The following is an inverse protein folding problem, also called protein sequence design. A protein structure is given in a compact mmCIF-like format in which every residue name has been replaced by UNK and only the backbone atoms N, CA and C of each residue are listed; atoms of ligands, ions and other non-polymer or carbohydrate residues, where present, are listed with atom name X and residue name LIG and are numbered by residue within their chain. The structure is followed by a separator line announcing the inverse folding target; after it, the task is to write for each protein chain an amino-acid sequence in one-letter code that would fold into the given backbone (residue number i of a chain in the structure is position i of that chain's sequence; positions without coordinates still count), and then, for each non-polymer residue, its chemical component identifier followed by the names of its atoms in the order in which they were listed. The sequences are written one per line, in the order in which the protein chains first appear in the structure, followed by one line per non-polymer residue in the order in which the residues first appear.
data_IF_261311835200
#
_entry.id   IF_261311835200
#
_cell.length_a   1.000
_cell.length_b   1.000
_cell.length_c   1.000
_cell.angle_alpha   90.00
_cell.angle_beta   90.00
_cell.angle_gamma   90.00
#
_symmetry.space_group_name_H-M   'P 1'
#
loop_
_entity.id
_entity.type
_entity.pdbx_description
1 polymer ?
#
# COMPACT_ATOMS: atom_id res chain seq x y z
N UNK A 1 31.51 14.68 -20.64
CA UNK A 1 32.02 16.34 -19.95
C UNK A 1 31.38 16.08 -18.29
N UNK A 2 32.45 16.03 -17.35
CA UNK A 2 32.31 15.48 -15.92
C UNK A 2 31.02 16.56 -15.23
N UNK A 3 30.04 15.83 -14.67
CA UNK A 3 30.14 16.91 -13.73
C UNK A 3 29.55 15.81 -12.44
N UNK A 4 31.36 15.87 -11.57
CA UNK A 4 31.00 15.30 -10.18
C UNK A 4 30.77 16.35 -8.94
N UNK A 5 29.98 15.95 -8.00
CA UNK A 5 30.31 16.58 -6.50
C UNK A 5 28.85 17.46 -6.47
N UNK A 6 28.11 16.72 -5.45
CA UNK A 6 27.43 17.32 -3.90
C UNK A 6 27.60 16.06 -3.35
N UNK A 7 28.00 15.82 -2.26
CA UNK A 7 28.07 14.72 -1.58
C UNK A 7 28.34 15.95 0.14
N UNK A 8 27.56 15.19 0.98
CA UNK A 8 27.60 15.63 2.48
C UNK A 8 27.80 17.56 2.75
N UNK A 9 26.67 17.63 2.75
CA UNK A 9 26.46 18.64 3.67
C UNK A 9 25.78 17.81 5.00
N UNK A 10 26.88 17.44 6.45
CA UNK A 10 26.41 17.06 7.38
C UNK A 10 26.20 17.91 8.57
N UNK A 11 25.13 17.70 9.32
CA UNK A 11 24.22 18.74 10.01
C UNK A 11 25.33 18.85 10.93
N UNK A 12 26.39 18.40 11.41
CA UNK A 12 28.05 19.02 12.05
C UNK A 12 27.75 20.52 11.61
N UNK A 13 27.65 20.80 10.40
CA UNK A 13 27.79 22.77 9.48
C UNK A 13 27.06 23.57 10.09
N UNK A 14 25.61 23.21 10.26
CA UNK A 14 24.97 24.12 11.31
C UNK A 14 25.52 24.44 12.44
N UNK A 15 25.41 23.39 13.34
CA UNK A 15 25.42 23.21 14.73
C UNK A 15 26.97 24.13 14.89
N UNK A 16 27.51 24.61 13.70
CA UNK A 16 29.04 24.55 14.08
C UNK A 16 28.77 26.63 13.72
N UNK A 17 28.17 26.61 13.08
CA UNK A 17 27.44 27.79 12.44
C UNK A 17 26.66 28.87 13.05
N UNK A 18 25.72 28.04 14.19
CA UNK A 18 25.65 28.86 15.56
C UNK A 18 26.32 29.22 16.47
N UNK A 19 27.27 28.43 17.00
CA UNK A 19 27.80 28.53 17.89
C UNK A 19 29.45 29.49 17.56
N UNK A 20 29.57 29.89 16.32
CA UNK A 20 30.28 30.98 15.81
C UNK A 20 29.56 32.08 15.86
N UNK A 21 28.04 32.40 15.58
CA UNK A 21 27.24 33.46 15.99
C UNK A 21 26.92 34.05 17.44
N UNK A 22 26.82 33.45 18.26
CA UNK A 22 26.60 33.56 19.83
C UNK A 22 28.19 33.75 20.58
N UNK A 23 29.44 33.02 20.24
CA UNK A 23 30.39 33.45 20.60
C UNK A 23 31.40 35.17 20.59
N UNK A 24 30.61 35.99 19.47
CA UNK A 24 31.61 37.00 19.00
C UNK A 24 30.71 38.17 19.74
N UNK A 25 29.64 37.98 20.60
CA UNK A 25 28.77 38.99 21.12
C UNK A 25 29.00 39.16 22.60
N UNK A 26 28.99 38.40 23.51
CA UNK A 26 29.17 38.34 25.06
C UNK A 26 31.00 38.68 25.86
N UNK A 27 31.36 39.89 26.43
CA UNK A 27 32.58 40.22 26.90
C UNK A 27 32.90 39.38 28.21
N UNK A 28 32.14 38.35 28.47
CA UNK A 28 32.55 37.59 29.95
C UNK A 28 32.97 36.43 29.11
N UNK A 29 33.75 35.90 28.53
CA UNK A 29 33.87 34.72 28.12
C UNK A 29 34.58 33.32 28.73
N UNK A 30 34.98 33.60 29.46
CA UNK A 30 35.69 32.33 30.52
C UNK A 30 34.49 31.46 31.48
N UNK A 31 33.82 31.92 31.99
CA UNK A 31 32.67 31.22 33.28
C UNK A 31 31.19 30.55 31.99
N UNK A 32 31.31 31.91 30.82
CA UNK A 32 29.62 31.30 30.20
C UNK A 32 30.54 29.72 29.52
N UNK A 33 31.22 29.91 28.88
CA UNK A 33 31.90 28.88 27.94
C UNK A 33 32.18 27.57 29.01
N UNK A 34 32.42 27.41 30.30
CA UNK A 34 32.52 25.90 31.02
C UNK A 34 30.99 25.92 31.13
N UNK A 35 30.05 26.23 31.75
CA UNK A 35 29.04 26.23 31.63
C UNK A 35 27.82 25.28 30.69
N UNK A 36 28.40 26.31 29.21
CA UNK A 36 27.50 25.89 28.49
C UNK A 36 28.29 24.33 27.43
N UNK A 37 29.37 24.25 28.02
CA UNK A 37 30.30 23.17 27.76
C UNK A 37 29.77 22.04 28.21
N UNK A 38 29.71 22.37 29.97
CA UNK A 38 29.26 20.97 30.87
C UNK A 38 27.69 20.69 30.34
N UNK A 39 26.56 22.24 29.74
CA UNK A 39 25.15 21.78 29.68
C UNK A 39 25.53 20.96 28.01
N UNK A 40 26.37 20.67 27.28
CA UNK A 40 26.55 20.37 26.12
C UNK A 40 26.81 19.13 26.25
N UNK A 41 27.72 18.79 26.88
CA UNK A 41 28.67 17.73 27.41
C UNK A 41 27.31 16.58 27.96
N UNK A 42 26.43 17.03 29.25
CA UNK A 42 25.70 16.48 29.58
C UNK A 42 24.56 16.14 28.88
N UNK A 43 24.09 17.03 27.82
CA UNK A 43 22.61 16.73 26.68
C UNK A 43 23.50 15.91 25.06
N UNK A 44 24.57 15.65 25.12
CA UNK A 44 25.28 14.68 24.25
C UNK A 44 25.68 12.95 25.01
N UNK A 45 25.47 13.33 26.43
CA UNK A 45 25.77 11.98 26.64
C UNK A 45 24.76 11.37 27.21
N UNK A 46 23.41 12.12 27.46
CA UNK A 46 22.31 12.00 27.73
C UNK A 46 21.40 11.32 26.52
N UNK A 47 21.92 11.92 25.31
CA UNK A 47 20.91 11.39 23.80
C UNK A 47 22.37 10.52 22.93
N UNK A 48 23.14 10.29 23.73
CA UNK A 48 24.03 9.29 22.78
C UNK A 48 23.70 8.07 24.37
N UNK A 49 23.11 8.07 25.28
CA UNK A 49 22.93 7.05 26.09
C UNK A 49 21.51 6.24 25.54
N UNK A 50 20.77 7.20 24.56
CA UNK A 50 19.32 6.76 24.01
C UNK A 50 18.97 6.03 23.01
N UNK A 51 20.21 6.39 22.33
CA UNK A 51 20.53 5.59 20.46
C UNK A 51 20.74 4.24 20.99
N UNK A 52 21.62 3.21 21.47
CA UNK A 52 22.11 2.21 22.20
C UNK A 52 21.11 1.17 21.97
N UNK A 53 19.48 1.62 22.74
CA UNK A 53 18.83 0.17 22.65
C UNK A 53 17.32 0.40 21.69
N UNK A 54 17.42 -0.37 20.86
CA UNK A 54 16.53 -0.72 19.64
C UNK A 54 15.18 -0.81 20.16
N UNK A 55 15.42 -1.90 21.23
CA UNK A 55 14.11 -1.66 22.41
C UNK A 55 13.29 -0.95 22.98
N UNK A 56 14.25 -0.01 23.27
CA UNK A 56 14.11 1.50 23.83
C UNK A 56 13.37 2.40 22.65
N UNK A 57 14.06 2.63 21.97
CA UNK A 57 13.25 3.46 20.86
C UNK A 57 12.01 2.70 19.91
N UNK A 58 11.67 1.62 19.76
CA UNK A 58 10.49 1.02 19.41
C UNK A 58 9.02 1.06 20.49
N UNK A 59 9.62 1.09 21.31
CA UNK A 59 8.83 1.52 22.75
C UNK A 59 8.26 2.66 22.81
N UNK A 60 9.07 3.60 22.77
CA UNK A 60 8.53 5.30 23.23
C UNK A 60 7.80 5.56 21.83
N UNK A 61 8.42 5.08 20.59
CA UNK A 61 7.80 5.78 19.55
C UNK A 61 6.08 5.19 19.11
N UNK A 62 6.00 3.66 19.70
CA UNK A 62 4.93 3.29 19.84
C UNK A 62 3.54 3.94 20.59
N UNK A 63 4.44 4.34 21.66
CA UNK A 63 3.77 5.03 22.85
C UNK A 63 3.41 7.05 22.20
N UNK A 64 3.78 7.33 21.84
CA UNK A 64 3.38 8.79 21.34
C UNK A 64 1.78 8.77 20.10
N UNK A 65 2.01 7.26 19.24
CA UNK A 65 0.95 7.41 18.61
C UNK A 65 -0.44 6.83 19.11
N UNK A 66 -1.41 7.62 19.63
CA UNK A 66 -2.37 6.97 20.11
C UNK A 66 -3.34 5.94 19.61
N UNK A 67 -2.86 5.78 18.14
CA UNK A 67 -4.13 4.73 16.80
C UNK A 67 -2.96 3.96 16.76
N UNK A 68 -1.70 3.23 17.13
CA UNK A 68 -1.52 2.16 16.20
C UNK A 68 -1.68 0.78 17.67
N UNK A 69 -2.07 -0.61 17.47
CA UNK A 69 -2.40 -1.07 17.62
C UNK A 69 -1.03 -1.95 18.37
N UNK A 70 -1.05 -2.62 19.41
CA UNK A 70 -0.09 -3.84 19.66
C UNK A 70 0.39 -4.50 18.79
N UNK A 71 -0.93 -5.24 18.13
CA UNK A 71 -0.79 -6.19 17.14
C UNK A 71 -1.53 -6.10 15.68
N UNK A 72 -1.56 -6.21 14.80
CA UNK A 72 -2.36 -6.75 13.58
C UNK A 72 -2.26 -8.02 13.05
N UNK A 73 -3.10 -8.88 13.16
CA UNK A 73 -3.28 -10.29 12.73
C UNK A 73 -3.02 -10.17 11.35
N UNK A 74 -2.45 -11.17 10.55
CA UNK A 74 -2.84 -11.06 9.13
C UNK A 74 -3.78 -11.12 8.44
N UNK A 75 -3.71 -9.43 7.30
CA UNK A 75 -5.56 -9.51 6.60
C UNK A 75 -5.86 -10.04 5.55
N UNK A 76 -4.87 -10.93 4.89
CA UNK A 76 -4.92 -11.29 3.80
C UNK A 76 -4.51 -13.31 4.06
N UNK A 77 -5.66 -14.18 3.57
CA UNK A 77 -5.51 -15.44 3.11
C UNK A 77 -4.94 -15.78 2.04
N UNK A 78 -4.40 -15.45 1.05
CA UNK A 78 -4.32 -15.92 -0.37
C UNK A 78 -2.81 -15.94 -0.08
N UNK A 79 -2.63 -17.39 -1.15
CA UNK A 79 -1.35 -17.96 -0.98
C UNK A 79 -0.83 -18.23 -2.65
N UNK A 80 -0.86 -16.84 -3.26
CA UNK A 80 -0.64 -16.72 -4.33
C UNK A 80 0.60 -16.85 -4.97
N UNK A 81 0.77 -17.33 -6.27
CA UNK A 81 2.43 -17.55 -7.04
C UNK A 81 1.94 -17.00 -8.35
N UNK A 82 3.27 -16.97 -8.91
CA UNK A 82 3.75 -16.31 -10.24
C UNK A 82 3.46 -17.41 -11.79
N UNK A 83 3.33 -18.43 -11.48
CA UNK A 83 3.00 -19.45 -12.74
C UNK A 83 1.94 -20.39 -12.59
N UNK A 84 1.40 -21.28 -13.21
CA UNK A 84 0.46 -22.11 -13.49
C UNK A 84 -0.47 -21.62 -12.15
N UNK A 85 -1.83 -21.58 -11.61
CA UNK A 85 -2.82 -21.69 -13.16
C UNK A 85 -2.61 -19.57 -12.76
N UNK A 86 -2.32 -19.47 -11.98
CA UNK A 86 -2.01 -17.66 -11.89
C UNK A 86 -1.70 -17.05 -12.95
N UNK A 87 -0.96 -17.51 -14.45
CA UNK A 87 -0.34 -17.09 -15.58
C UNK A 87 -1.42 -17.32 -16.77
N UNK A 88 -2.42 -18.14 -16.44
CA UNK A 88 -2.91 -18.93 -17.61
C UNK A 88 -3.18 -17.62 -18.58
N UNK A 89 -3.54 -16.49 -18.43
CA UNK A 89 -3.96 -15.53 -19.32
C UNK A 89 -3.03 -14.44 -19.59
N UNK A 90 -1.54 -14.59 -18.90
CA UNK A 90 -0.15 -13.99 -19.56
C UNK A 90 -0.40 -14.69 -21.20
N UNK A 91 0.58 -13.56 -21.52
CA UNK A 91 1.24 -13.46 -22.69
C UNK A 91 2.11 -15.01 -23.09
N UNK A 92 2.25 -15.93 -23.98
CA UNK A 92 2.50 -16.81 -24.14
C UNK A 92 4.23 -16.96 -24.03
N UNK A 93 4.77 -17.58 -23.70
CA UNK A 93 6.56 -17.48 -23.89
C UNK A 93 6.98 -17.45 -25.35
N UNK A 94 7.84 -16.73 -25.78
CA UNK A 94 8.54 -16.63 -27.07
C UNK A 94 9.47 -18.04 -27.32
N UNK A 95 9.84 -18.71 -26.33
CA UNK A 95 10.89 -19.81 -26.55
C UNK A 95 9.82 -21.36 -25.82
N UNK A 96 8.44 -20.79 -25.59
CA UNK A 96 7.76 -22.37 -25.47
C UNK A 96 6.41 -22.12 -25.70
N UNK A 97 5.54 -22.96 -25.41
CA UNK A 97 4.17 -23.19 -25.30
C UNK A 97 3.77 -22.42 -24.45
N UNK A 98 4.38 -22.36 -22.86
CA UNK A 98 3.72 -21.91 -21.71
C UNK A 98 3.67 -20.60 -21.33
N UNK A 99 2.99 -19.75 -20.64
CA UNK A 99 2.76 -18.50 -20.18
C UNK A 99 3.90 -17.80 -19.64
N UNK A 100 3.93 -16.71 -20.11
CA UNK A 100 5.37 -15.85 -19.25
C UNK A 100 4.71 -15.55 -17.62
N UNK A 101 5.32 -15.45 -16.71
CA UNK A 101 5.44 -14.90 -15.05
C UNK A 101 4.46 -13.94 -14.96
N UNK A 102 3.25 -13.76 -14.05
CA UNK A 102 2.63 -12.55 -13.99
C UNK A 102 3.22 -11.70 -13.46
N UNK A 103 4.79 -11.62 -12.56
CA UNK A 103 5.45 -10.38 -12.22
C UNK A 103 4.74 -10.11 -10.51
N UNK A 104 5.55 -10.36 -9.80
CA UNK A 104 5.65 -9.87 -8.36
C UNK A 104 4.73 -8.80 -8.00
N UNK A 105 4.98 -7.83 -9.02
CA UNK A 105 3.59 -6.26 -8.69
C UNK A 105 2.69 -6.90 -8.87
N UNK A 106 2.09 -7.45 -10.41
CA UNK A 106 0.83 -8.07 -10.79
C UNK A 106 0.02 -9.14 -9.63
N UNK A 107 0.88 -9.62 -9.29
CA UNK A 107 0.90 -10.98 -8.13
C UNK A 107 0.18 -10.22 -6.59
N UNK A 108 1.08 -9.02 -6.23
CA UNK A 108 0.79 -8.55 -4.70
C UNK A 108 -0.35 -7.45 -5.07
N UNK A 109 -0.61 -6.68 -6.55
CA UNK A 109 -1.67 -6.45 -6.74
C UNK A 109 -2.87 -6.95 -6.13
N UNK A 110 -3.06 -8.21 -7.05
CA UNK A 110 -4.17 -8.83 -7.48
C UNK A 110 -5.01 -9.50 -5.69
N UNK A 111 -3.78 -9.95 -5.08
CA UNK A 111 -4.22 -10.26 -3.70
C UNK A 111 -3.95 -9.17 -2.83
N UNK A 112 -4.15 -8.03 -2.56
CA UNK A 112 -4.87 -7.02 -2.02
C UNK A 112 -6.12 -6.68 -3.05
N UNK A 113 -6.17 -6.81 -4.00
CA UNK A 113 -7.56 -6.48 -4.91
C UNK A 113 -8.59 -7.55 -4.37
N UNK A 114 -8.02 -9.21 -3.92
CA UNK A 114 -8.72 -10.25 -3.33
C UNK A 114 -9.41 -9.94 -1.99
N UNK A 115 -8.55 -9.14 -1.24
CA UNK A 115 -8.66 -8.64 0.17
C UNK A 115 -9.54 -8.13 0.33
N UNK A 116 -9.70 -7.11 -0.58
CA UNK A 116 -11.08 -6.02 -0.50
C UNK A 116 -12.00 -6.32 -1.65
N UNK A 117 -11.99 -7.60 -2.77
CA UNK A 117 -13.21 -8.02 -3.36
C UNK A 117 -13.43 -6.95 -4.41
N UNK A 118 -12.59 -6.03 -4.87
CA UNK A 118 -13.10 -4.80 -5.52
C UNK A 118 -11.73 -4.56 -6.21
N UNK A 119 -12.66 -4.23 -7.75
CA UNK A 119 -13.44 -3.69 -8.36
C UNK A 119 -14.41 -4.87 -8.83
N UNK A 120 -15.63 -4.56 -9.03
CA UNK A 120 -16.19 -5.51 -9.69
C UNK A 120 -16.24 -5.76 -11.16
N UNK A 121 -15.45 -4.46 -11.49
CA UNK A 121 -15.43 -4.21 -13.33
C UNK A 121 -14.34 -3.07 -13.32
N UNK A 122 -13.32 -3.86 -14.32
CA UNK A 122 -11.95 -2.72 -14.51
C UNK A 122 -12.71 -1.44 -15.72
N UNK A 123 -11.68 -0.33 -15.74
CA UNK A 123 -11.86 0.59 -16.28
C UNK A 123 -10.92 1.25 -17.12
N UNK A 124 -11.50 1.58 -18.46
CA UNK A 124 -10.17 1.73 -19.40
C UNK A 124 -9.52 0.78 -20.34
N UNK A 125 -8.21 0.94 -20.97
CA UNK A 125 -7.82 0.47 -21.52
C UNK A 125 -6.29 0.92 -21.81
N UNK A 126 -5.38 0.09 -21.99
CA UNK A 126 -3.82 0.40 -22.00
C UNK A 126 -3.36 -0.53 -23.62
N UNK A 127 -2.56 0.13 -24.10
CA UNK A 127 -1.66 -0.26 -25.51
C UNK A 127 -0.35 0.14 -25.27
N UNK A 128 0.32 -1.14 -24.91
CA UNK A 128 2.06 -0.81 -24.98
C UNK A 128 3.01 -2.25 -25.55
N UNK A 129 3.97 -1.42 -25.81
CA UNK A 129 4.79 -3.01 -25.99
C UNK A 129 6.14 -2.53 -25.18
N UNK A 130 6.48 -4.05 -25.16
CA UNK A 130 7.74 -4.36 -24.60
C UNK A 130 8.81 -5.90 -25.40
N UNK A 131 9.92 -4.94 -24.92
CA UNK A 131 10.57 -5.87 -25.68
C UNK A 131 11.03 -6.96 -24.82
N UNK A 132 10.75 -7.90 -25.55
CA UNK A 132 10.49 -9.99 -25.04
C UNK A 132 12.05 -10.27 -24.21
N UNK A 133 12.33 -11.79 -23.91
CA UNK A 133 13.39 -12.25 -24.10
C UNK A 133 13.92 -12.73 -25.36
N UNK A 134 13.42 -13.14 -26.54
CA UNK A 134 13.58 -13.24 -27.64
C UNK A 134 14.18 -11.94 -28.00
N UNK A 135 14.42 -10.69 -27.72
CA UNK A 135 14.99 -9.90 -28.41
C UNK A 135 13.55 -8.41 -29.01
N UNK A 136 12.29 -9.52 -29.57
CA UNK A 136 11.83 -8.48 -30.28
C UNK A 136 11.09 -8.26 -29.39
N UNK A 137 10.03 -7.09 -30.13
CA UNK A 137 9.18 -6.59 -29.47
C UNK A 137 7.66 -7.13 -29.78
N UNK A 138 7.20 -7.36 -28.27
CA UNK A 138 6.03 -7.49 -28.22
C UNK A 138 4.72 -6.76 -27.85
N UNK A 139 3.27 -6.40 -28.29
CA UNK A 139 2.35 -6.05 -27.87
C UNK A 139 1.47 -6.23 -27.34
N UNK A 140 0.59 -5.47 -25.56
CA UNK A 140 -0.01 -6.04 -25.12
C UNK A 140 -1.13 -5.05 -24.90
N UNK A 141 -2.29 -5.46 -25.46
CA UNK A 141 -3.76 -4.38 -25.68
C UNK A 141 -4.81 -5.10 -24.92
N UNK A 142 -5.43 -4.48 -23.73
CA UNK A 142 -5.78 -4.68 -22.70
C UNK A 142 -7.20 -3.93 -22.80
N UNK A 143 -8.67 -4.32 -22.94
CA UNK A 143 -9.62 -3.27 -22.69
C UNK A 143 -10.50 -3.92 -21.18
N UNK A 144 -9.77 -3.22 -20.14
CA UNK A 144 -10.64 -3.61 -18.68
C UNK A 144 -11.99 -3.48 -18.29
N UNK A 145 -12.39 -2.83 -19.46
CA UNK A 145 -14.08 -2.43 -19.28
C UNK A 145 -14.95 -3.40 -19.79
N UNK A 146 -14.00 -4.55 -20.35
CA UNK A 146 -14.34 -6.16 -20.77
C UNK A 146 -14.39 -6.94 -19.79
N UNK A 147 -13.50 -6.88 -18.30
CA UNK A 147 -13.05 -7.65 -17.34
C UNK A 147 -14.04 -7.18 -16.42
N UNK A 148 -14.53 -8.53 -15.80
CA UNK A 148 -15.48 -9.20 -14.90
C UNK A 148 -15.00 -9.25 -14.11
N UNK A 149 -14.51 -9.21 -12.04
CA UNK A 149 -13.92 -9.64 -11.66
C UNK A 149 -14.53 -11.00 -10.75
N UNK A 150 -14.51 -12.26 -10.76
CA UNK A 150 -15.65 -13.36 -9.75
C UNK A 150 -14.97 -13.34 -9.35
N UNK A 151 -15.12 -12.15 -7.93
CA UNK A 151 -14.38 -12.46 -6.81
C UNK A 151 -14.48 -14.12 -5.76
N UNK A 152 -15.48 -14.32 -6.06
CA UNK A 152 -16.36 -15.79 -4.93
C UNK A 152 -15.95 -16.95 -6.08
N UNK A 153 -15.56 -16.84 -6.94
CA UNK A 153 -14.74 -17.93 -7.79
C UNK A 153 -13.15 -18.32 -7.44
N UNK A 154 -12.68 -16.55 -7.20
CA UNK A 154 -11.08 -16.50 -6.69
C UNK A 154 -10.82 -17.19 -5.26
N UNK A 155 -9.94 -18.35 -5.49
CA UNK A 155 -9.96 -19.52 -3.92
C UNK A 155 -8.66 -18.58 -3.69
N UNK A 156 -8.25 -19.16 -2.20
CA UNK A 156 -7.32 -18.16 -0.94
C UNK A 156 -5.68 -19.49 -1.40
N UNK A 157 -5.88 -20.83 -2.61
CA UNK A 157 -5.02 -21.50 -2.98
C UNK A 157 -5.34 -21.91 -4.15
N UNK A 158 -4.67 -22.53 -4.85
CA UNK A 158 -4.32 -23.32 -6.10
C UNK A 158 -3.26 -24.50 -6.22
N UNK A 159 -2.80 -24.88 -5.19
CA UNK A 159 -2.61 -25.95 -4.66
C UNK A 159 -2.51 -27.28 -5.61
N UNK A 160 -1.75 -27.48 -6.11
CA UNK A 160 -2.32 -29.33 -7.26
C UNK A 160 -3.41 -30.16 -6.52
N UNK A 161 -3.30 -30.13 -5.23
CA UNK A 161 -4.13 -30.88 -4.50
C UNK A 161 -5.75 -30.42 -3.83
N UNK A 162 -5.85 -28.91 -4.11
CA UNK A 162 -7.07 -28.15 -4.05
C UNK A 162 -7.94 -28.34 -4.94
N UNK A 163 -6.97 -28.97 -6.34
CA UNK A 163 -8.63 -29.57 -7.50
C UNK A 163 -9.28 -28.83 -8.24
N UNK A 164 -8.82 -27.55 -8.52
CA UNK A 164 -9.39 -26.37 -8.78
C UNK A 164 -9.81 -26.63 -9.68
N UNK A 165 -11.41 -25.71 -10.37
CA UNK A 165 -12.12 -25.55 -11.46
C UNK A 165 -11.20 -24.67 -12.61
N UNK A 166 -11.60 -25.48 -14.07
CA UNK A 166 -11.02 -23.91 -15.00
C UNK A 166 -11.78 -22.95 -14.52
N UNK A 167 -13.06 -23.02 -14.66
CA UNK A 167 -13.60 -20.96 -13.85
C UNK A 167 -13.03 -20.84 -12.74
N UNK A 168 -12.72 -21.47 -11.92
CA UNK A 168 -12.06 -20.78 -10.80
C UNK A 168 -10.70 -20.66 -10.94
N UNK A 169 -9.66 -21.05 -11.51
CA UNK A 169 -8.47 -20.55 -12.66
C UNK A 169 -8.19 -19.62 -13.25
N UNK A 170 -9.16 -19.89 -14.33
CA UNK A 170 -9.54 -18.53 -14.85
C UNK A 170 -9.99 -17.16 -14.37
N UNK A 171 -10.73 -17.24 -13.28
CA UNK A 171 -10.94 -15.87 -12.23
C UNK A 171 -9.91 -15.01 -12.34
N UNK A 172 -9.02 -15.90 -11.11
CA UNK A 172 -7.17 -15.50 -11.05
C UNK A 172 -6.74 -14.89 -11.63
N UNK A 173 -6.51 -15.93 -12.99
CA UNK A 173 -5.48 -15.81 -13.68
C UNK A 173 -6.17 -14.14 -14.80
N UNK A 174 -7.48 -14.06 -15.24
CA UNK A 174 -7.63 -12.47 -15.83
C UNK A 174 -7.73 -11.54 -14.76
N UNK A 175 -6.95 -11.67 -13.46
CA UNK A 175 -7.39 -10.58 -12.21
C UNK A 175 -5.57 -10.46 -12.56
N UNK A 176 -4.77 -11.50 -12.69
CA UNK A 176 -3.22 -11.37 -12.88
C UNK A 176 -2.82 -10.32 -14.15
N UNK A 177 -3.56 -10.93 -15.25
CA UNK A 177 -3.04 -10.71 -16.53
C UNK A 177 -3.57 -8.96 -16.23
N UNK A 178 -4.96 -9.06 -16.08
CA UNK A 178 -5.14 -7.42 -15.85
C UNK A 178 -4.31 -6.43 -15.18
N UNK A 179 -4.17 -6.69 -13.84
CA UNK A 179 -2.96 -6.27 -13.10
C UNK A 179 -1.36 -5.67 -13.70
N UNK A 180 -1.01 -7.32 -14.27
CA UNK A 180 0.41 -6.80 -14.96
C UNK A 180 0.06 -5.63 -15.88
N UNK A 181 -0.83 -6.04 -16.99
CA UNK A 181 -1.19 -5.42 -18.17
C UNK A 181 -1.42 -3.82 -17.56
N UNK A 182 -2.02 -3.00 -16.37
CA UNK A 182 -2.55 -1.85 -15.80
C UNK A 182 -0.82 -1.33 -15.37
N UNK A 183 0.27 -2.20 -14.97
CA UNK A 183 1.69 -1.46 -14.70
C UNK A 183 2.31 -1.43 -15.72
N UNK A 184 2.02 -2.02 -17.11
CA UNK A 184 2.72 -2.24 -17.83
C UNK A 184 4.19 -2.84 -18.36
N UNK A 185 3.56 -3.93 -17.63
CA UNK A 185 4.42 -5.46 -17.34
C UNK A 185 5.34 -5.98 -18.55
N UNK A 186 7.10 -5.30 -18.26
CA UNK A 186 7.65 -6.44 -19.41
C UNK A 186 7.40 -8.14 -19.11
N UNK A 187 6.46 -8.43 -20.20
CA UNK A 187 6.72 -10.12 -19.22
C UNK A 187 7.65 -11.22 -19.82
N UNK A 188 8.07 -11.91 -19.53
CA UNK A 188 9.19 -12.66 -19.29
C UNK A 188 9.05 -14.04 -18.83
N UNK A 189 9.29 -15.33 -19.38
CA UNK A 189 9.26 -17.07 -18.80
C UNK A 189 10.07 -17.14 -17.80
N UNK A 190 11.16 -15.90 -17.13
CA UNK A 190 11.78 -16.47 -15.73
C UNK A 190 11.73 -15.35 -15.03
N UNK A 191 11.64 -14.02 -15.38
CA UNK A 191 11.52 -12.74 -14.65
C UNK A 191 10.87 -11.28 -15.42
N UNK A 192 9.36 -11.54 -15.25
CA UNK A 192 8.54 -10.63 -15.50
C UNK A 192 8.09 -9.20 -14.00
N UNK A 193 9.01 -7.98 -15.17
CA UNK A 193 8.96 -7.29 -13.72
C UNK A 193 8.26 -5.56 -14.63
N UNK A 194 7.92 -5.36 -13.64
CA UNK A 194 7.15 -3.42 -13.64
C UNK A 194 7.81 -2.35 -12.96
N UNK A 195 7.64 -1.21 -12.69
CA UNK A 195 8.01 -0.56 -11.82
C UNK A 195 6.86 -0.32 -10.99
N UNK A 196 7.14 -0.47 -9.35
CA UNK A 196 6.29 -0.22 -7.92
C UNK A 196 5.49 1.18 -8.26
N UNK A 197 6.47 2.43 -8.83
CA UNK A 197 5.69 3.45 -8.70
C UNK A 197 4.61 3.87 -9.75
N UNK A 198 4.50 2.75 -10.65
CA UNK A 198 3.20 2.61 -11.32
C UNK A 198 2.15 2.01 -10.86
N UNK A 199 2.33 0.94 -9.46
CA UNK A 199 0.88 0.66 -9.22
C UNK A 199 0.34 1.52 -8.67
N UNK A 200 0.12 3.01 -8.25
CA UNK A 200 -0.65 3.74 -7.46
C UNK A 200 -1.76 4.53 -8.53
N UNK A 201 -0.59 4.51 -9.73
CA UNK A 201 -1.54 5.53 -10.79
C UNK A 201 -2.73 3.78 -11.26
N UNK A 202 -2.18 2.94 -11.40
CA UNK A 202 -2.47 1.88 -12.04
C UNK A 202 -3.75 1.25 -11.35
N UNK A 203 -3.68 1.15 -9.78
CA UNK A 203 -5.00 1.31 -9.45
C UNK A 203 -6.01 2.52 -9.61
N UNK A 204 -5.78 3.25 -9.53
CA UNK A 204 -6.62 4.71 -8.87
C UNK A 204 -7.09 4.25 -10.37
N UNK A 205 -6.44 4.46 -11.73
CA UNK A 205 -7.26 4.78 -13.08
C UNK A 205 -7.58 3.63 -13.51
N UNK A 206 -7.22 2.41 -13.62
CA UNK A 206 -7.73 1.12 -14.17
C UNK A 206 -8.58 -0.01 -13.33
N UNK A 207 -8.38 0.44 -11.74
CA UNK A 207 -9.77 -0.39 -11.04
C UNK A 207 -10.36 0.29 -10.02
N UNK A 208 -10.26 1.70 -10.13
CA UNK A 208 -11.41 2.93 -9.15
C UNK A 208 -10.99 3.25 -7.88
N UNK A 209 -9.76 2.54 -7.55
CA UNK A 209 -9.56 3.02 -6.04
C UNK A 209 -9.24 4.69 -5.47
N UNK A 210 -9.21 4.46 -4.37
CA UNK A 210 -9.23 6.06 -3.64
C UNK A 210 -7.85 6.59 -4.07
N UNK A 211 -8.09 8.19 -4.96
CA UNK A 211 -7.25 8.51 -5.23
C UNK A 211 -5.81 9.07 -4.31
N UNK A 212 -5.95 8.93 -3.06
CA UNK A 212 -5.12 8.75 -1.70
C UNK A 212 -4.29 7.93 -1.97
N UNK A 213 -3.93 6.70 -2.39
CA UNK A 213 -3.21 5.85 -2.92
C UNK A 213 -1.83 6.78 -2.84
N UNK A 214 -0.44 6.53 -2.16
CA UNK A 214 0.66 6.96 -2.63
C UNK A 214 1.72 6.00 -2.90
N UNK A 215 2.44 6.35 -3.87
CA UNK A 215 3.98 5.87 -3.59
C UNK A 215 4.63 6.17 -2.80
N UNK A 216 5.95 5.67 -1.68
CA UNK A 216 7.03 6.09 -1.49
C UNK A 216 7.85 4.91 -1.26
N UNK A 217 8.95 5.85 -1.88
CA UNK A 217 10.34 4.91 -1.84
C UNK A 217 11.31 5.55 -2.90
N UNK A 218 12.41 4.77 -3.36
CA UNK A 218 13.60 5.18 -3.71
C UNK A 218 14.67 6.00 -3.32
N UNK A 219 15.08 7.11 -3.36
CA UNK A 219 15.99 7.96 -2.75
C UNK A 219 15.34 9.11 -1.86
N UNK A 220 13.91 8.97 -1.69
CA UNK A 220 13.29 10.03 -0.88
C UNK A 220 14.08 9.97 0.79
N UNK A 221 14.47 10.77 1.36
CA UNK A 221 15.08 11.09 2.52
C UNK A 221 14.53 10.90 3.73
N UNK A 222 13.69 9.50 3.34
CA UNK A 222 12.42 8.97 4.81
C UNK A 222 13.76 8.43 5.70
N UNK A 223 13.64 8.93 7.04
CA UNK A 223 13.94 8.03 8.00
C UNK A 223 13.44 6.59 7.96
N UNK A 224 14.29 5.95 8.98
CA UNK A 224 13.87 4.82 9.27
C UNK A 224 12.28 4.46 9.80
N UNK A 225 12.65 5.59 11.04
CA UNK A 225 11.85 6.06 11.83
C UNK A 225 10.29 6.63 11.15
N UNK A 226 10.26 7.12 10.23
CA UNK A 226 9.19 7.28 9.73
C UNK A 226 8.51 6.41 8.74
N UNK A 227 9.36 5.34 8.20
CA UNK A 227 9.02 4.69 7.29
C UNK A 227 8.30 3.29 8.32
N UNK A 228 9.31 3.23 9.15
CA UNK A 228 7.87 1.79 9.70
C UNK A 228 6.90 2.88 10.90
N UNK A 229 6.90 3.92 10.91
CA UNK A 229 5.60 4.43 11.12
C UNK A 229 4.76 4.51 10.51
N UNK A 230 5.19 4.77 8.96
CA UNK A 230 3.87 4.66 7.94
C UNK A 230 3.09 3.35 7.95
N UNK A 231 3.99 2.39 8.14
CA UNK A 231 3.76 0.96 8.14
C UNK A 231 3.00 0.68 9.39
N UNK A 232 3.34 0.90 10.36
CA UNK A 232 2.20 0.33 11.55
C UNK A 232 0.82 1.34 11.75
N UNK A 233 1.06 2.84 10.95
CA UNK A 233 -0.23 3.36 10.87
C UNK A 233 -0.79 2.14 9.85
N UNK A 234 -0.71 2.34 9.25
CA UNK A 234 -1.40 2.04 7.75
C UNK A 234 -2.13 0.63 8.00
N UNK A 235 -0.89 -0.32 8.60
CA UNK A 235 -1.59 -1.81 9.45
C UNK A 235 -2.50 -1.68 10.07
N UNK A 236 -2.59 -0.70 11.12
CA UNK A 236 -3.38 -0.52 11.83
C UNK A 236 -4.57 -0.01 11.81
N UNK A 237 -4.89 0.51 11.06
CA UNK A 237 -6.19 0.72 10.37
C UNK A 237 -6.79 0.30 9.39
N UNK A 238 -5.94 -0.74 8.85
CA UNK A 238 -6.73 -2.12 8.70
C UNK A 238 -6.07 -2.10 7.32
N UNK A 239 -5.39 -1.24 6.85
CA UNK A 239 -4.78 -1.53 5.20
C UNK A 239 -3.79 -2.27 4.79
N UNK A 240 -3.66 -2.90 3.94
CA UNK A 240 -2.62 -3.72 3.71
C UNK A 240 -1.50 -3.17 2.77
N UNK A 241 0.08 -2.82 3.23
CA UNK A 241 0.97 -2.49 1.94
C UNK A 241 1.53 -2.96 0.94
N UNK A 242 1.32 -2.58 -0.38
CA UNK A 242 2.37 -3.11 -1.45
C UNK A 242 3.92 -2.49 -1.01
N UNK A 243 4.60 -3.83 -0.76
CA UNK A 243 5.93 -3.54 -0.55
C UNK A 243 7.40 -4.02 -1.19
N UNK A 244 7.99 -3.06 -1.16
CA UNK A 244 8.81 -3.86 -2.72
C UNK A 244 10.67 -3.64 -1.75
N UNK A 245 11.72 -4.12 -2.08
CA UNK A 245 12.53 -4.11 -2.13
C UNK A 245 13.85 -5.21 -2.83
N UNK A 246 15.17 -4.64 -2.80
CA UNK A 246 16.15 -5.11 -3.75
C UNK A 246 17.51 -6.33 -2.68
N UNK A 247 17.58 -6.88 -3.48
CA UNK A 247 18.86 -7.58 -2.95
C UNK A 247 19.75 -7.02 -2.85
N UNK A 248 21.14 -7.64 -1.97
CA UNK A 248 22.94 -6.76 -2.22
C UNK A 248 23.07 -6.67 -3.15
N UNK A 249 23.17 -7.73 -4.03
CA UNK A 249 23.78 -8.74 -5.46
C UNK A 249 22.79 -7.85 -6.83
N UNK A 250 21.76 -8.66 -6.85
CA UNK A 250 20.67 -8.53 -7.56
C UNK A 250 19.20 -9.07 -7.35
N UNK A 251 18.19 -8.30 -8.25
CA UNK A 251 16.74 -8.93 -8.10
C UNK A 251 16.00 -8.25 -7.32
N UNK A 252 14.89 -7.59 -7.84
CA UNK A 252 14.27 -6.93 -6.86
C UNK A 252 12.80 -8.09 -6.57
N UNK A 253 11.62 -7.39 -5.55
CA UNK A 253 11.03 -8.25 -5.40
C UNK A 253 9.93 -7.53 -4.72
N UNK A 254 8.67 -7.86 -5.46
CA UNK A 254 7.49 -6.60 -4.89
C UNK A 254 6.54 -7.70 -4.02
N UNK A 255 5.80 -7.50 -2.29
CA UNK A 255 5.07 -8.36 -1.61
C UNK A 255 4.40 -7.37 -0.98
N UNK A 256 3.33 -8.51 -0.04
CA UNK A 256 2.75 -7.51 0.38
C UNK A 256 2.87 -7.19 2.00
N UNK A 257 2.52 -6.37 3.03
CA UNK A 257 3.00 -6.91 4.36
C UNK A 257 1.50 -6.11 4.57
N UNK A 258 0.96 -7.17 5.52
CA UNK A 258 -0.57 -7.13 6.01
C UNK A 258 -0.77 -7.04 7.42
N UNK A 259 0.09 -7.27 8.08
CA UNK A 259 0.01 -7.92 9.58
C UNK A 259 1.53 -7.27 10.33
N UNK A 260 1.30 -6.94 11.36
CA UNK A 260 2.53 -7.51 12.33
C UNK A 260 2.34 -8.44 13.94
N UNK A 261 3.41 -8.43 14.35
CA UNK A 261 3.51 -9.43 16.06
C UNK A 261 3.18 -8.20 17.00
N UNK A 262 3.58 -8.87 18.32
CA UNK A 262 4.04 -8.20 19.55
C UNK A 262 5.41 -7.85 19.78
N UNK A 263 6.03 -8.55 18.77
CA UNK A 263 7.59 -8.54 18.76
C UNK A 263 7.85 -7.27 17.78
N UNK A 264 6.77 -7.06 16.99
CA UNK A 264 7.01 -6.28 15.86
C UNK A 264 7.63 -6.72 14.24
N UNK A 265 7.40 -8.03 14.32
CA UNK A 265 7.90 -8.51 13.43
C UNK A 265 6.53 -8.35 11.88
N UNK A 266 7.15 -8.30 11.23
CA UNK A 266 5.66 -7.85 10.32
C UNK A 266 5.20 -8.94 9.57
N UNK A 267 4.38 -9.16 9.21
CA UNK A 267 3.66 -10.55 8.37
C UNK A 267 3.70 -9.84 6.47
N UNK A 268 4.70 -10.61 6.11
CA UNK A 268 5.16 -10.97 4.84
C UNK A 268 4.30 -11.74 3.65
N UNK A 269 3.41 -11.57 2.91
CA UNK A 269 2.47 -12.36 1.65
C UNK A 269 3.73 -12.22 0.72
N UNK A 270 4.64 -13.02 0.14
CA UNK A 270 5.82 -13.28 -0.70
C UNK A 270 5.29 -13.29 -1.96
N UNK A 271 3.37 -13.80 -2.28
CA UNK A 271 3.28 -13.88 -3.61
C UNK A 271 4.22 -14.92 -4.57
N UNK A 272 4.79 -16.25 -3.72
CA UNK A 272 5.76 -17.09 -4.36
C UNK A 272 4.67 -18.66 -4.35
N UNK A 273 3.51 -18.73 -3.84
CA UNK A 273 3.02 -19.81 -3.76
C UNK A 273 3.34 -19.94 -2.36
N UNK A 274 3.75 -19.41 -1.47
CA UNK A 274 4.25 -19.90 0.14
C UNK A 274 5.66 -19.15 0.62
N UNK A 275 5.88 -19.50 1.47
CA UNK A 275 7.30 -18.70 2.01
C UNK A 275 6.14 -17.64 3.09
N UNK A 276 5.09 -17.43 3.32
CA UNK A 276 4.76 -16.65 3.93
C UNK A 276 5.10 -16.55 5.35
N UNK A 277 4.93 -15.51 5.94
CA UNK A 277 5.15 -15.05 7.59
C UNK A 277 5.83 -14.36 8.31
N UNK A 278 5.66 -14.11 9.64
CA UNK A 278 6.36 -13.02 10.51
C UNK A 278 8.08 -12.33 10.26
N UNK A 279 8.47 -11.45 9.81
CA UNK A 279 10.15 -11.13 9.36
C UNK A 279 10.17 -9.81 10.03
N UNK A 280 11.42 -9.57 10.10
CA UNK A 280 12.14 -8.80 10.61
C UNK A 280 12.17 -7.83 9.12
N UNK A 281 11.60 -6.85 8.98
CA UNK A 281 11.68 -6.19 7.41
C UNK A 281 13.23 -5.84 7.60
N UNK A 282 14.32 -5.43 8.45
CA UNK A 282 15.91 -4.83 8.52
C UNK A 282 16.27 -6.33 7.60
N UNK A 283 15.94 -7.57 8.31
CA UNK A 283 17.06 -8.45 8.12
C UNK A 283 16.59 -9.61 6.32
N UNK A 284 15.20 -9.25 5.97
CA UNK A 284 14.42 -9.76 4.93
C UNK A 284 15.95 -9.91 3.66
N UNK A 285 15.64 -10.44 2.91
CA UNK A 285 16.92 -10.34 1.87
C UNK A 285 16.44 -9.12 0.76
N UNK A 286 15.04 -8.88 0.74
CA UNK A 286 15.05 -7.22 -0.44
C UNK A 286 14.87 -6.39 0.69
N UNK A 287 15.50 -6.10 1.66
CA UNK A 287 16.11 -5.21 2.83
C UNK A 287 16.69 -3.53 1.74
N UNK A 288 16.85 -3.21 0.96
CA UNK A 288 17.97 -2.26 0.09
C UNK A 288 16.58 -1.73 -0.60
N UNK A 289 16.68 -0.77 -0.77
CA UNK A 289 15.81 0.31 -2.19
C UNK A 289 14.28 -0.11 -1.72
N UNK A 290 14.16 0.29 -0.71
CA UNK A 290 12.66 -0.15 -0.11
C UNK A 290 11.75 0.79 -1.02
N UNK A 291 10.36 0.18 -1.08
CA UNK A 291 9.35 0.95 -1.77
C UNK A 291 8.13 0.09 -1.10
N UNK A 292 7.29 1.37 -0.57
CA UNK A 292 5.68 1.02 -0.52
C UNK A 292 4.63 1.63 -1.00
N UNK A 293 3.74 0.95 -1.47
CA UNK A 293 2.41 1.56 -1.98
C UNK A 293 1.70 1.72 -0.74
N UNK A 294 1.03 2.64 -0.21
CA UNK A 294 0.31 3.17 1.09
C UNK A 294 -1.09 3.68 0.51
N UNK A 295 -2.01 3.73 1.66
CA UNK A 295 -3.57 4.04 1.56
C UNK A 295 -4.46 3.38 0.30
N UNK A 296 -4.11 1.84 0.44
CA UNK A 296 -4.77 1.13 -0.91
C UNK A 296 -5.90 0.96 -0.08
N UNK A 297 -6.91 1.59 -0.63
CA UNK A 297 -8.60 0.91 -0.34
C UNK A 297 -9.73 1.44 -1.56
N UNK A 298 -10.47 0.63 -1.44
CA UNK A 298 -11.65 1.24 -2.23
C UNK A 298 -12.24 2.69 -1.85
N UNK A 299 -12.68 3.12 -2.71
CA UNK A 299 -13.20 4.60 -2.67
C UNK A 299 -13.76 4.46 -1.56
N UNK A 300 -13.92 5.64 -0.59
CA UNK A 300 -15.26 5.32 0.37
C UNK A 300 -16.57 6.41 -0.20
N UNK A 301 -17.37 4.87 -0.05
CA UNK A 301 -18.44 5.19 -0.64
C UNK A 301 -18.99 6.28 -0.39
N UNK A 302 -19.26 7.31 -0.33
CA UNK A 302 -20.17 8.44 0.23
C UNK A 302 -21.57 7.75 -0.08
N UNK A 303 -22.06 7.27 1.13
CA UNK A 303 -23.07 6.32 1.39
C UNK A 303 -24.28 6.36 0.20
N UNK A 304 -24.53 6.02 -0.76
CA UNK A 304 -25.86 6.36 -1.53
C UNK A 304 -25.59 4.45 -1.17
N UNK A 305 -26.12 4.09 -0.31
CA UNK A 305 -26.06 2.37 -0.44
C UNK A 305 -27.70 2.02 -1.44
N UNK A 306 -27.08 1.72 -2.68
CA UNK A 306 -28.46 1.68 -3.35
C UNK A 306 -29.35 0.18 -2.45
N UNK A 307 -30.34 0.89 -2.01
CA UNK A 307 -31.45 -0.22 -2.45
C UNK A 307 -31.19 -1.31 -1.31
N UNK A 308 -31.63 -0.43 -0.10
CA UNK A 308 -32.91 -1.29 0.84
C UNK A 308 -34.09 -0.71 0.18
N UNK A 309 -34.52 -1.86 -0.56
CA UNK A 309 -36.10 -1.65 -0.65
C UNK A 309 -36.80 -1.16 0.50
N UNK A 310 -37.44 -0.24 0.57
CA UNK A 310 -37.80 0.79 1.50
C UNK A 310 -39.31 0.04 1.99
N UNK A 311 -39.42 -1.09 2.59
CA UNK A 311 -40.78 -1.79 3.33
C UNK A 311 -40.96 -0.49 3.62
N UNK A 312 -42.51 -0.11 3.90
CA UNK A 312 -43.04 1.18 3.99
C UNK A 312 -42.75 1.44 5.95
N UNK A 313 -42.32 2.21 6.24
CA UNK A 313 -42.22 2.75 7.76
C UNK A 313 -43.89 2.40 8.04
N UNK A 314 -43.81 1.67 8.97
CA UNK A 314 -44.62 1.42 10.02
C UNK A 314 -44.78 2.73 10.83
N UNK A 315 -46.19 3.51 11.27
CA UNK A 315 -46.30 4.47 12.18
C UNK A 315 -45.46 4.89 12.86
N UNK A 316 -43.90 4.97 12.77
CA UNK A 316 -43.38 6.11 13.79
C UNK A 316 -42.86 6.62 12.52
N UNK A 317 -43.36 8.38 13.61
CA UNK A 317 -43.56 9.87 13.51
C UNK A 317 -42.16 9.56 12.75
N UNK A 318 -41.63 10.89 11.68
CA UNK A 318 -40.47 10.96 10.98
C UNK A 318 -40.69 12.36 10.29
N UNK A 319 -39.19 13.02 11.12
CA UNK A 319 -39.01 14.30 10.27
C UNK A 319 -37.84 14.37 9.12
N UNK A 320 -38.75 14.66 8.09
CA UNK A 320 -37.30 14.83 6.87
C UNK A 320 -36.71 16.86 6.52
N UNK A 321 -35.86 16.40 6.47
CA UNK A 321 -34.77 17.72 5.70
C UNK A 321 -34.53 17.53 4.34
N UNK A 322 -34.66 18.50 4.02
CA UNK A 322 -33.98 18.78 2.55
C UNK A 322 -32.28 19.12 2.72
N UNK A 323 -31.54 18.80 1.71
CA UNK A 323 -29.94 19.09 1.92
C UNK A 323 -29.55 20.51 2.16
N UNK A 324 -30.74 21.61 2.17
CA UNK A 324 -30.37 22.55 2.82
C UNK A 324 -31.00 23.13 4.04
N UNK A 325 -31.21 21.93 4.67
CA UNK A 325 -31.88 22.20 6.11
C UNK A 325 -33.39 22.26 6.43
N UNK A 326 -33.91 22.50 5.12
CA UNK A 326 -35.80 23.05 5.14
C UNK A 326 -36.62 21.73 5.44
N UNK A 327 -37.35 21.38 7.13
CA UNK A 327 -38.17 20.63 7.33
C UNK A 327 -39.03 20.38 6.41
N UNK A 328 -39.68 19.47 6.07
CA UNK A 328 -40.53 18.64 5.54
C UNK A 328 -41.27 17.43 6.14
N UNK A 329 -43.18 18.03 5.51
CA UNK A 329 -43.47 16.82 6.61
C UNK A 329 -43.83 15.12 5.61
N UNK A 330 -42.89 15.25 4.39
CA UNK A 330 -42.78 14.36 3.58
C UNK A 330 -41.62 14.43 2.70
N UNK A 331 -41.65 12.83 2.58
CA UNK A 331 -40.20 13.19 1.35
C UNK A 331 -40.16 13.70 -0.05
N UNK A 332 -39.61 14.84 -0.57
CA UNK A 332 -39.03 15.35 -1.92
C UNK A 332 -38.47 14.35 -2.60
N UNK A 333 -38.47 14.54 -3.88
CA UNK A 333 -37.54 14.26 -5.26
C UNK A 333 -36.44 14.70 -4.73
N UNK A 334 -35.43 14.01 -4.98
CA UNK A 334 -34.11 14.13 -4.62
C UNK A 334 -33.74 13.33 -3.07
N UNK A 335 -32.56 13.78 -2.85
CA UNK A 335 -31.99 13.73 -1.55
C UNK A 335 -32.78 14.19 -0.64
N UNK A 336 -32.98 13.46 0.83
CA UNK A 336 -33.58 13.88 2.15
C UNK A 336 -32.68 13.29 3.10
N UNK A 337 -32.87 14.16 4.31
CA UNK A 337 -32.43 13.59 5.17
C UNK A 337 -33.61 13.00 6.22
N UNK A 338 -33.71 11.97 6.82
CA UNK A 338 -34.71 11.63 7.35
C UNK A 338 -34.32 11.44 8.96
N UNK A 339 -34.86 12.02 10.37
CA UNK A 339 -34.84 11.80 11.39
C UNK A 339 -35.75 11.05 12.27
N UNK A 340 -35.58 9.93 12.92
CA UNK A 340 -36.26 9.37 13.48
C UNK A 340 -36.51 9.67 14.88
N UNK A 341 -37.53 9.18 15.61
CA UNK A 341 -38.39 9.48 17.18
C UNK A 341 -36.36 9.05 18.17
N UNK A 342 -35.99 8.02 17.76
CA UNK A 342 -34.74 7.93 18.39
C UNK A 342 -33.28 8.44 17.72
N UNK A 343 -33.63 9.54 17.22
CA UNK A 343 -32.20 10.78 17.19
C UNK A 343 -31.36 9.88 15.93
N UNK A 344 -31.81 8.85 15.59
CA UNK A 344 -30.95 8.07 14.10
C UNK A 344 -31.07 9.03 12.75
N UNK A 345 -30.15 9.51 12.53
CA UNK A 345 -30.33 10.16 11.07
C UNK A 345 -29.68 9.28 10.20
N UNK A 346 -30.72 9.28 8.93
CA UNK A 346 -30.45 8.74 7.41
C UNK A 346 -30.89 9.16 6.21
N UNK A 347 -29.82 9.17 5.21
CA UNK A 347 -29.93 9.80 4.13
C UNK A 347 -30.88 9.26 3.00
N UNK A 348 -31.87 9.49 2.32
CA UNK A 348 -32.63 8.66 1.44
C UNK A 348 -32.71 9.61 -0.06
N UNK A 349 -32.54 8.79 -0.68
CA UNK A 349 -33.26 9.46 -2.36
C UNK A 349 -33.99 8.97 -2.58
N UNK A 350 -35.25 9.91 -3.18
CA UNK A 350 -36.79 9.91 -3.84
C UNK A 350 -36.20 10.12 -5.34
N UNK A 351 -36.52 9.21 -5.98
CA UNK A 351 -36.61 9.34 -7.45
C UNK A 351 -37.78 9.94 -8.14
#
# INVERSE_FOLDING_TARGET
MYIKGLSFLNEKHFAFSFFTYFCTKTKNRHVLMRKTLLLFAAFFTTTMAVWSDEPVAKKWYLSMLPKIKTEVKPMLSTRWGQGAPYNNSCPTAPSSSDHCLTGCIATAMAQVMKYYKYPAKGTGAVNYQYRGDDGMQHNVEVDFSKSTYQWNMMKDSYALSDHRTAAEQEAVARLMADCGAAVQMKYSEFDSGAFDMDVAQAMVKHFGYDASIKYMGGFDECSDSLWFCTLYEQLSAGLPVLYGGVTEKYGAHSFVVDGYDKEGRFHVVYGLGGGDGFYDLNKIRYRYGRSMTINIRPPKTTGISAKEDVKSPGTETVDYYLMDGTHTKSPRKGVNIVRTKGNKVRKIVIR
#
